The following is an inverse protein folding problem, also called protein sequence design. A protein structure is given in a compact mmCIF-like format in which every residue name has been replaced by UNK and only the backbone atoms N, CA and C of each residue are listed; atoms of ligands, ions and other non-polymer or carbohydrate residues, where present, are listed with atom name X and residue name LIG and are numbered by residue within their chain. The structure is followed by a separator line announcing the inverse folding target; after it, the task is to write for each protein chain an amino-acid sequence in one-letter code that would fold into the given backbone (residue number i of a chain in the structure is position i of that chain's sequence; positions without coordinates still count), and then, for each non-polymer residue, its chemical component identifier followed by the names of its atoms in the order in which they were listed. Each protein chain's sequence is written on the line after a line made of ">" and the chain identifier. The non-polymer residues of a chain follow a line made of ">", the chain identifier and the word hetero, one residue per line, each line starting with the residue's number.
data_IF_183206112372
#
_entry.id   IF_183206112372
#
_cell.length_a   1.000
_cell.length_b   1.000
_cell.length_c   1.000
_cell.angle_alpha   90.00
_cell.angle_beta   90.00
_cell.angle_gamma   90.00
#
_symmetry.space_group_name_H-M   'P 1'
#
loop_
_entity.id
_entity.type
_entity.pdbx_description
1 polymer ?
#
# COMPACT_ATOMS: atom_id res chain seq x y z
N UNK A 1 -8.98 -4.58 -5.12
CA UNK A 1 -9.84 -4.65 -4.56
C UNK A 1 -10.92 -6.17 -4.53
N UNK A 2 -10.87 -6.96 -3.59
CA UNK A 2 -11.44 -8.08 -4.16
C UNK A 2 -12.77 -8.20 -3.75
N UNK A 3 -14.03 -8.42 -3.78
CA UNK A 3 -15.19 -8.33 -3.71
C UNK A 3 -15.21 -9.90 -3.50
N UNK A 4 -15.68 -11.26 -2.56
CA UNK A 4 -15.03 -12.36 -2.78
C UNK A 4 -16.75 -13.05 -3.45
N UNK A 5 -17.36 -12.18 -3.93
CA UNK A 5 -19.12 -12.66 -3.90
C UNK A 5 -19.08 -12.87 -5.01
N UNK A 6 -18.32 -11.46 -6.02
CA UNK A 6 -19.08 -11.38 -7.17
C UNK A 6 -19.85 -10.18 -7.48
N UNK A 7 -20.19 -9.21 -6.22
CA UNK A 7 -20.96 -8.09 -6.09
C UNK A 7 -20.46 -7.27 -6.29
N UNK A 8 -20.88 -5.92 -7.35
CA UNK A 8 -20.66 -4.68 -7.42
C UNK A 8 -20.23 -3.52 -6.48
N UNK A 9 -18.69 -3.89 -6.70
CA UNK A 9 -18.00 -2.25 -6.04
C UNK A 9 -18.00 -0.94 -6.46
N UNK A 10 -18.33 -0.18 -5.29
CA UNK A 10 -18.07 1.14 -5.87
C UNK A 10 -17.88 2.51 -5.12
N UNK A 11 -17.15 3.58 -5.98
CA UNK A 11 -16.66 4.20 -4.70
C UNK A 11 -17.26 5.71 -4.89
N UNK A 12 -17.40 6.26 -3.76
CA UNK A 12 -18.06 8.04 -3.58
C UNK A 12 -17.17 8.54 -2.53
N UNK A 13 -16.97 9.86 -2.45
CA UNK A 13 -16.53 10.64 -1.44
C UNK A 13 -17.10 10.53 -0.31
N UNK A 14 -16.85 10.49 1.00
CA UNK A 14 -17.40 10.14 2.35
C UNK A 14 -17.88 11.77 2.62
N UNK A 15 -19.27 11.56 3.13
CA UNK A 15 -20.31 12.31 3.53
C UNK A 15 -20.69 12.75 4.37
N UNK A 16 -20.24 14.41 4.59
CA UNK A 16 -20.18 15.04 6.28
C UNK A 16 -21.92 14.60 6.81
N UNK A 17 -22.94 14.90 6.80
CA UNK A 17 -24.14 14.48 6.99
C UNK A 17 -24.21 12.52 7.73
N UNK A 18 -23.34 11.85 7.27
CA UNK A 18 -23.18 10.33 7.47
C UNK A 18 -22.20 10.44 8.40
N UNK A 19 -21.19 11.17 8.71
CA UNK A 19 -19.99 11.59 9.50
C UNK A 19 -18.89 9.97 8.64
N UNK A 20 -18.89 10.03 7.77
CA UNK A 20 -18.13 9.43 7.34
C UNK A 20 -16.26 9.76 6.62
N UNK A 21 -16.33 11.22 6.53
CA UNK A 21 -15.42 11.58 6.23
C UNK A 21 -14.62 12.58 7.80
N UNK A 22 -14.91 12.41 8.70
CA UNK A 22 -14.68 13.08 10.14
C UNK A 22 -14.89 14.86 9.28
N UNK A 23 -13.27 15.30 9.34
CA UNK A 23 -13.12 17.12 9.21
C UNK A 23 -12.96 17.22 7.39
N UNK A 24 -12.98 15.73 6.64
CA UNK A 24 -12.02 15.80 5.36
C UNK A 24 -12.72 15.74 4.16
N UNK A 25 -14.16 16.08 4.23
CA UNK A 25 -15.40 15.72 3.18
C UNK A 25 -15.21 16.42 1.77
N UNK A 26 -14.33 17.39 1.59
CA UNK A 26 -14.18 17.76 0.60
C UNK A 26 -13.17 16.89 -0.51
N UNK A 27 -13.52 16.99 -2.06
CA UNK A 27 -13.70 16.31 -2.79
C UNK A 27 -11.87 16.53 -3.34
N UNK A 28 -11.09 15.75 -3.31
CA UNK A 28 -9.34 15.92 -4.09
C UNK A 28 -9.15 15.99 -5.54
N UNK A 29 -9.90 15.64 -6.27
CA UNK A 29 -9.56 14.96 -7.81
C UNK A 29 -10.93 14.25 -8.25
N UNK A 30 -11.15 13.97 -9.58
CA UNK A 30 -11.33 13.11 -10.19
C UNK A 30 -11.63 11.54 -9.27
N UNK A 31 -12.97 11.03 -9.17
CA UNK A 31 -12.65 9.92 -8.36
C UNK A 31 -13.98 8.93 -9.68
N UNK A 32 -13.56 8.13 -10.62
CA UNK A 32 -13.94 7.24 -10.62
C UNK A 32 -14.98 5.76 -9.77
N UNK A 33 -16.42 5.84 -9.73
CA UNK A 33 -16.84 4.95 -9.35
C UNK A 33 -16.62 3.53 -9.01
N UNK A 34 -16.37 3.49 -10.48
CA UNK A 34 -16.15 2.00 -10.87
C UNK A 34 -14.67 1.66 -11.38
N UNK A 35 -13.67 1.26 -11.79
CA UNK A 35 -13.17 0.47 -10.65
C UNK A 35 -12.66 1.40 -9.89
N UNK A 36 -12.96 2.41 -8.94
CA UNK A 36 -12.55 2.85 -7.72
C UNK A 36 -11.51 3.51 -7.54
N UNK A 37 -10.94 4.31 -8.98
CA UNK A 37 -9.92 5.46 -9.54
C UNK A 37 -9.82 6.42 -8.55
N UNK A 38 -8.91 6.67 -8.21
CA UNK A 38 -8.89 8.39 -7.76
C UNK A 38 -7.45 8.76 -8.75
N UNK A 39 -7.92 9.82 -9.29
CA UNK A 39 -6.59 10.66 -9.99
C UNK A 39 -6.48 12.01 -8.94
N UNK A 40 -5.20 12.37 -8.53
CA UNK A 40 -5.38 13.29 -8.05
C UNK A 40 -3.73 14.08 -8.39
N UNK A 41 -4.39 15.40 -8.03
CA UNK A 41 -2.73 16.49 -9.08
C UNK A 41 -2.35 17.32 -8.25
N UNK A 42 -1.16 16.59 -7.47
CA UNK A 42 -0.27 17.31 -6.43
C UNK A 42 0.47 19.30 -6.93
N UNK A 43 -0.69 20.20 -6.29
CA UNK A 43 0.44 21.30 -6.16
C UNK A 43 0.51 21.92 -5.18
N UNK A 44 0.78 21.73 -4.07
CA UNK A 44 1.61 21.80 -2.66
C UNK A 44 2.16 20.64 -2.22
N UNK A 45 3.88 20.58 -1.73
CA UNK A 45 4.21 19.77 -1.31
C UNK A 45 3.37 19.38 0.08
N UNK A 46 3.63 18.07 0.73
CA UNK A 46 3.34 18.00 2.41
C UNK A 46 2.12 16.83 2.53
N UNK A 47 1.47 17.03 3.20
CA UNK A 47 0.11 16.23 3.57
C UNK A 47 -1.29 16.20 3.15
N UNK A 48 -2.00 15.80 1.85
CA UNK A 48 -3.14 15.73 1.42
C UNK A 48 -4.24 14.66 2.00
N UNK A 49 -5.07 15.07 3.15
CA UNK A 49 -6.48 14.01 3.39
C UNK A 49 -6.93 13.68 2.59
N UNK A 50 -7.54 12.46 2.10
CA UNK A 50 -8.59 11.92 1.55
C UNK A 50 -9.46 11.44 2.25
N UNK A 51 -10.91 11.42 2.00
CA UNK A 51 -11.60 10.93 2.92
C UNK A 51 -12.87 9.52 1.75
N UNK A 52 -12.81 8.82 1.68
CA UNK A 52 -13.61 7.66 0.40
C UNK A 52 -14.28 6.73 1.51
N UNK A 53 -15.68 6.37 0.31
CA UNK A 53 -16.58 5.13 1.09
C UNK A 53 -16.25 4.02 -0.03
N UNK A 54 -16.05 2.58 0.20
CA UNK A 54 -16.02 2.03 -0.18
C UNK A 54 -17.66 1.11 -0.14
N UNK A 55 -18.54 0.94 -1.32
CA UNK A 55 -19.78 0.64 -1.16
C UNK A 55 -19.94 -0.56 -2.06
N UNK A 56 -20.37 -1.72 -1.10
CA UNK A 56 -21.04 -2.97 -1.95
C UNK A 56 -22.33 -3.16 -1.81
N UNK A 57 -22.63 -3.66 -3.28
CA UNK A 57 -24.33 -3.53 -3.84
C UNK A 57 -24.88 -4.93 -4.00
N UNK A 58 -26.40 -5.20 -4.03
CA UNK A 58 -26.49 -6.72 -4.56
C UNK A 58 -26.76 -5.98 -5.95
N UNK A 59 -27.44 -7.30 -6.45
CA UNK A 59 -28.03 -7.41 -7.65
C UNK A 59 -29.08 -6.19 -8.53
N UNK A 60 -30.01 -5.36 -7.23
CA UNK A 60 -30.31 -4.39 -7.52
C UNK A 60 -30.65 -3.06 -7.28
N UNK A 61 -28.84 -2.97 -7.50
CA UNK A 61 -27.79 -2.00 -7.05
C UNK A 61 -28.49 -1.19 -5.51
N UNK A 62 -29.00 -1.96 -5.08
CA UNK A 62 -29.40 -1.58 -3.32
C UNK A 62 -27.85 -1.97 -2.51
N UNK A 63 -27.41 -0.79 -2.35
CA UNK A 63 -26.06 -0.68 -0.89
C UNK A 63 -26.33 -1.85 0.37
N UNK A 64 -25.42 -2.83 0.18
CA UNK A 64 -25.46 -3.58 1.17
C UNK A 64 -24.56 -3.32 2.74
N UNK A 65 -23.14 -2.91 2.53
CA UNK A 65 -22.62 -2.17 2.90
C UNK A 65 -21.77 -1.39 2.78
N UNK A 66 -21.00 -0.55 3.22
CA UNK A 66 -20.31 0.87 3.34
C UNK A 66 -19.01 1.16 4.25
N UNK A 67 -18.09 0.78 3.92
CA UNK A 67 -16.65 1.07 4.69
C UNK A 67 -15.82 2.22 4.34
N UNK A 68 -16.16 3.61 5.47
CA UNK A 68 -15.47 4.41 4.87
C UNK A 68 -13.58 4.33 5.16
N UNK A 69 -13.28 4.73 4.50
CA UNK A 69 -11.85 4.98 4.11
C UNK A 69 -11.09 6.16 4.47
N UNK A 70 -10.35 6.29 5.18
CA UNK A 70 -9.18 7.54 5.37
C UNK A 70 -7.94 7.42 5.55
N UNK A 71 -7.02 8.20 4.13
CA UNK A 71 -6.21 7.95 4.31
C UNK A 71 -5.26 9.36 4.12
N UNK A 72 -3.82 8.92 4.20
CA UNK A 72 -2.94 10.23 3.67
C UNK A 72 -2.01 10.00 2.39
N UNK A 73 -2.10 10.86 1.47
CA UNK A 73 -1.38 11.11 0.05
C UNK A 73 0.37 12.12 0.97
N UNK A 74 1.42 11.59 0.74
CA UNK A 74 2.75 12.52 0.98
C UNK A 74 3.13 12.68 -0.41
N UNK A 75 2.97 14.14 -0.36
CA UNK A 75 3.19 14.78 -1.74
C UNK A 75 5.03 15.09 -1.34
N UNK A 76 6.14 14.68 -2.15
CA UNK A 76 7.01 15.34 -2.04
C UNK A 76 7.90 15.87 -2.99
N UNK A 77 8.81 16.77 -3.06
CA UNK A 77 9.50 16.84 -4.23
C UNK A 77 10.39 15.96 -5.01
N UNK A 78 9.79 15.75 -6.31
CA UNK A 78 9.92 14.82 -6.74
C UNK A 78 11.88 15.38 -7.37
N UNK A 79 12.05 16.60 -7.31
CA UNK A 79 13.82 17.37 -7.98
C UNK A 79 14.64 17.35 -6.49
N UNK A 80 14.76 16.32 -5.45
CA UNK A 80 15.86 16.39 -4.73
C UNK A 80 16.78 15.76 -5.47
N UNK A 81 16.64 14.96 -6.40
CA UNK A 81 17.71 14.01 -6.98
C UNK A 81 18.90 14.98 -8.40
N UNK A 82 18.25 16.53 -8.26
CA UNK A 82 19.49 17.60 -9.17
C UNK A 82 20.54 17.91 -8.10
N UNK A 83 20.86 17.56 -6.95
CA UNK A 83 21.74 18.63 -6.19
C UNK A 83 22.97 17.30 -6.19
N UNK A 84 22.65 15.82 -5.95
CA UNK A 84 23.26 14.97 -5.66
C UNK A 84 23.76 14.20 -6.83
N UNK A 85 24.84 13.90 -7.42
CA UNK A 85 25.02 13.28 -8.43
C UNK A 85 25.00 11.98 -8.26
N UNK A 86 25.02 11.26 -7.24
CA UNK A 86 24.65 10.12 -7.05
C UNK A 86 23.24 9.61 -5.76
N UNK A 87 22.10 10.06 -6.49
CA UNK A 87 21.36 9.72 -6.15
C UNK A 87 20.90 8.75 -7.39
N UNK A 88 19.76 7.99 -6.67
CA UNK A 88 18.81 6.70 -8.04
C UNK A 88 17.87 7.44 -8.63
N UNK A 89 17.96 7.90 -10.22
CA UNK A 89 16.14 8.26 -10.65
C UNK A 89 15.23 7.13 -11.00
N UNK A 90 15.69 5.59 -10.44
CA UNK A 90 14.79 4.77 -10.70
C UNK A 90 13.98 4.15 -9.42
N UNK A 91 12.69 4.47 -9.50
CA UNK A 91 11.87 3.58 -8.36
C UNK A 91 12.54 1.92 -7.92
N UNK A 92 12.39 1.90 -6.35
CA UNK A 92 13.36 0.41 -5.67
C UNK A 92 11.90 -0.69 -6.56
N UNK A 93 12.28 -1.85 -6.23
CA UNK A 93 11.60 -2.78 -7.39
C UNK A 93 11.95 -3.83 -6.41
N UNK A 94 10.71 -4.73 -6.31
CA UNK A 94 10.22 -6.05 -5.89
C UNK A 94 11.06 -7.24 -6.48
N UNK A 95 12.13 -7.93 -5.79
CA UNK A 95 12.71 -9.38 -6.26
C UNK A 95 12.66 -10.50 -5.66
N UNK A 96 11.75 -10.15 -4.87
CA UNK A 96 11.25 -11.74 -4.24
C UNK A 96 10.52 -12.60 -4.64
N UNK A 97 10.32 -13.77 -4.30
CA UNK A 97 9.88 -15.34 -4.62
C UNK A 97 8.35 -15.32 -5.25
N UNK A 98 7.43 -14.23 -4.57
CA UNK A 98 6.25 -14.24 -4.26
C UNK A 98 5.76 -13.56 -5.78
N UNK A 99 5.37 -13.85 -6.43
CA UNK A 99 4.22 -13.47 -7.94
C UNK A 99 3.27 -12.32 -7.78
N UNK A 100 2.89 -11.49 -8.24
CA UNK A 100 2.22 -10.74 -8.17
C UNK A 100 0.51 -11.27 -8.20
N UNK A 101 -0.56 -10.89 -7.33
CA UNK A 101 -1.65 -11.70 -6.75
C UNK A 101 -1.59 -13.17 -6.70
N UNK A 102 -0.49 -13.87 -5.88
CA UNK A 102 -0.49 -14.68 -4.97
C UNK A 102 -1.08 -14.99 -3.83
N UNK A 103 -1.46 -16.37 -3.86
CA UNK A 103 -2.10 -16.25 -2.46
C UNK A 103 -1.17 -17.66 -2.01
N UNK A 104 -1.22 -17.43 -0.26
CA UNK A 104 -0.72 -18.82 0.80
C UNK A 104 -1.86 -19.02 1.63
N UNK A 105 -2.08 -20.19 1.64
CA UNK A 105 -2.76 -20.93 2.55
C UNK A 105 -2.10 -20.79 3.87
N UNK A 106 -2.37 -20.89 4.91
CA UNK A 106 -1.71 -20.37 6.09
C UNK A 106 -3.24 -21.01 7.21
N UNK A 107 -2.67 -22.11 7.85
CA UNK A 107 -3.45 -22.78 9.30
C UNK A 107 -3.37 -21.56 10.26
N UNK A 108 -4.70 -21.42 11.02
CA UNK A 108 -5.26 -21.49 11.80
C UNK A 108 -4.07 -21.81 13.13
N UNK A 109 -3.71 -20.68 14.08
CA UNK A 109 -2.14 -21.21 15.08
C UNK A 109 -1.34 -21.35 14.68
N UNK A 110 -0.81 -21.64 13.15
CA UNK A 110 0.50 -21.65 12.67
C UNK A 110 0.92 -20.60 11.93
N UNK A 111 2.29 -20.51 12.82
CA UNK A 111 3.19 -19.07 12.03
C UNK A 111 3.57 -19.68 10.65
N UNK A 112 3.59 -18.50 9.73
CA UNK A 112 3.83 -18.32 8.60
C UNK A 112 5.17 -17.27 8.92
N UNK A 113 6.22 -17.59 8.11
CA UNK A 113 7.44 -16.61 7.78
C UNK A 113 8.10 -15.97 6.66
N UNK A 114 8.23 -15.23 5.98
CA UNK A 114 8.80 -14.94 4.55
C UNK A 114 9.81 -13.93 4.53
N UNK A 115 10.63 -13.92 3.90
CA UNK A 115 11.41 -12.74 3.19
C UNK A 115 11.26 -11.99 2.01
N UNK A 116 10.93 -10.83 2.10
CA UNK A 116 10.26 -10.25 0.84
C UNK A 116 11.94 -9.50 0.60
N UNK A 117 12.12 -9.19 -0.44
CA UNK A 117 13.24 -8.71 -1.09
C UNK A 117 13.07 -7.60 -1.64
N UNK A 118 14.27 -5.88 -1.96
CA UNK A 118 13.77 -5.20 -2.68
C UNK A 118 15.19 -4.79 -2.83
N UNK A 119 15.40 -4.30 -4.57
CA UNK A 119 16.58 -3.78 -5.08
C UNK A 119 15.80 -2.44 -5.44
N UNK A 120 17.18 -1.27 -4.97
CA UNK A 120 17.73 -0.17 -5.61
C UNK A 120 18.12 -0.21 -7.22
N UNK A 121 17.69 0.00 -7.84
CA UNK A 121 18.03 -0.88 -9.29
C UNK A 121 18.96 0.16 -9.90
N UNK A 122 19.74 1.08 -9.27
CA UNK A 122 20.69 2.04 -9.24
C UNK A 122 22.34 1.63 -8.96
N UNK A 123 23.18 1.30 -9.88
CA UNK A 123 24.76 1.36 -9.76
C UNK A 123 25.27 2.36 -9.15
N UNK A 124 26.31 2.41 -8.20
CA UNK A 124 27.18 3.38 -7.36
C UNK A 124 25.83 4.53 -7.32
N UNK A 125 24.87 4.34 -6.01
CA UNK A 125 24.00 5.04 -5.70
C UNK A 125 24.30 5.18 -4.03
N UNK A 126 24.07 7.08 -3.86
CA UNK A 126 24.07 6.67 -2.07
C UNK A 126 22.62 6.23 -2.01
N UNK A 127 21.17 6.36 -2.50
CA UNK A 127 20.32 6.20 -2.52
C UNK A 127 20.13 4.93 -1.74
N UNK A 128 19.62 4.26 -0.27
CA UNK A 128 19.10 3.30 0.49
C UNK A 128 17.70 3.22 0.22
N UNK A 129 17.08 1.83 0.74
CA UNK A 129 16.05 1.86 1.29
C UNK A 129 15.50 2.13 2.57
N UNK A 130 14.27 2.93 2.94
CA UNK A 130 14.38 3.69 3.86
C UNK A 130 13.08 3.08 5.24
N UNK A 131 11.90 2.64 3.66
CA UNK A 131 10.98 1.75 4.49
C UNK A 131 10.31 0.91 3.97
N UNK A 132 9.77 0.08 4.09
CA UNK A 132 8.52 -0.92 3.47
C UNK A 132 7.59 -0.85 4.24
N UNK A 133 6.32 0.41 3.37
CA UNK A 133 4.77 0.36 3.92
C UNK A 133 4.36 -1.05 3.88
N UNK A 134 3.26 -1.55 4.83
CA UNK A 134 2.75 -2.40 4.45
C UNK A 134 1.09 -2.30 4.80
N UNK A 135 0.43 -2.79 3.74
CA UNK A 135 -0.68 -3.28 4.12
C UNK A 135 -1.42 -4.48 4.66
N UNK A 136 -1.19 -4.88 5.84
CA UNK A 136 -1.04 -6.03 6.45
C UNK A 136 -2.13 -7.06 7.12
N UNK A 137 -2.61 -8.08 7.29
CA UNK A 137 -3.46 -8.80 8.52
C UNK A 137 -3.15 -8.50 9.89
N UNK A 138 -4.15 -8.51 10.47
CA UNK A 138 -3.75 -8.00 12.09
C UNK A 138 -3.24 -8.93 12.49
N UNK A 139 -2.17 -8.67 13.20
CA UNK A 139 -1.59 -9.02 13.99
C UNK A 139 -0.03 -9.43 13.38
N UNK A 140 0.27 -8.83 11.96
CA UNK A 140 1.22 -9.22 10.99
C UNK A 140 2.46 -8.83 11.88
N UNK A 141 3.60 -9.36 12.50
CA UNK A 141 4.87 -9.07 12.41
C UNK A 141 5.43 -8.33 11.35
N UNK A 142 6.69 -7.45 11.35
CA UNK A 142 7.32 -6.80 10.65
C UNK A 142 8.52 -7.10 11.47
N UNK A 143 9.65 -7.71 10.69
CA UNK A 143 11.65 -7.69 11.27
C UNK A 143 11.91 -5.95 10.87
N UNK A 144 13.18 -6.02 11.26
CA UNK A 144 13.97 -4.66 10.79
C UNK A 144 14.17 -4.67 9.33
N UNK A 145 14.73 -3.75 8.77
CA UNK A 145 14.92 -3.77 7.05
C UNK A 145 16.43 -4.34 7.42
N UNK A 146 17.12 -4.97 6.24
CA UNK A 146 18.30 -6.03 6.49
C UNK A 146 19.11 -5.71 4.95
N UNK A 147 19.96 -4.54 5.36
CA UNK A 147 20.72 -4.54 4.27
C UNK A 147 21.60 -6.18 3.34
N UNK A 148 21.63 -6.73 2.44
CA UNK A 148 22.37 -7.26 1.65
C UNK A 148 23.78 -7.46 2.16
N UNK A 149 24.64 -7.79 2.96
CA UNK A 149 26.41 -7.99 3.20
C UNK A 149 27.58 -8.07 1.95
N UNK A 150 26.37 -8.69 1.05
CA UNK A 150 27.41 -8.75 -0.85
C UNK A 150 26.84 -7.50 -1.42
N UNK A 151 25.43 -7.49 -1.43
CA UNK A 151 25.00 -7.31 -2.33
C UNK A 151 24.92 -5.42 -2.21
N UNK A 152 25.30 -4.36 -1.54
CA UNK A 152 24.49 -3.02 -0.81
C UNK A 152 23.16 -2.30 -1.63
N UNK A 153 22.79 -3.38 -3.07
CA UNK A 153 21.55 -2.40 -3.48
C UNK A 153 20.29 -3.37 -3.09
N UNK A 154 20.74 -4.22 -2.45
CA UNK A 154 19.42 -5.55 -2.05
C UNK A 154 19.29 -5.66 -0.37
N UNK A 155 18.12 -5.56 -0.52
CA UNK A 155 17.41 -4.96 0.95
C UNK A 155 16.22 -6.10 1.26
N UNK A 156 16.24 -6.57 2.31
CA UNK A 156 15.24 -7.54 2.60
C UNK A 156 14.34 -7.62 4.29
N UNK A 157 13.38 -7.57 4.57
CA UNK A 157 12.34 -7.82 5.55
C UNK A 157 11.61 -9.16 5.91
N UNK A 158 12.05 -9.35 6.85
CA UNK A 158 11.21 -10.65 7.58
C UNK A 158 9.65 -10.20 7.71
N UNK A 159 8.59 -10.70 7.13
CA UNK A 159 7.45 -11.09 7.46
C UNK A 159 6.90 -11.91 8.25
N UNK A 160 6.43 -11.93 9.64
CA UNK A 160 5.71 -13.28 10.09
C UNK A 160 4.14 -13.21 10.62
N UNK A 161 3.32 -14.05 10.29
CA UNK A 161 2.13 -14.08 10.87
C UNK A 161 1.34 -15.38 11.32
N UNK A 162 0.75 -15.26 12.18
CA UNK A 162 0.13 -16.60 13.19
C UNK A 162 -1.72 -16.46 13.61
N UNK A 163 -2.12 -16.19 12.63
CA UNK A 163 -3.40 -16.20 12.11
C UNK A 163 -4.41 -16.93 13.57
N UNK A 164 -5.11 -15.88 14.49
CA UNK A 164 -6.10 -16.59 15.25
C UNK A 164 -7.33 -17.32 14.69
N UNK A 165 -8.30 -18.33 15.41
CA UNK A 165 -9.27 -19.21 14.46
C UNK A 165 -10.41 -18.03 13.99
N UNK A 166 -10.86 -16.50 14.76
CA UNK A 166 -11.67 -15.68 14.25
C UNK A 166 -11.19 -14.63 12.74
N UNK A 167 -9.89 -14.89 12.64
CA UNK A 167 -9.41 -14.66 11.10
C UNK A 167 -9.90 -15.50 9.75
N UNK A 168 -10.50 -16.06 9.73
CA UNK A 168 -10.23 -17.38 8.96
C UNK A 168 -11.03 -16.46 7.76
N UNK A 169 -10.37 -16.73 6.50
CA UNK A 169 -10.96 -16.16 5.41
C UNK A 169 -9.94 -15.23 4.24
N UNK A 170 -9.72 -14.45 3.37
CA UNK A 170 -8.83 -13.71 2.74
C UNK A 170 -8.57 -12.93 3.27
N UNK A 171 -7.16 -12.10 3.58
CA UNK A 171 -6.14 -11.47 3.75
C UNK A 171 -5.50 -10.41 2.89
N UNK A 172 -5.19 -9.62 2.67
CA UNK A 172 -4.35 -8.71 1.52
C UNK A 172 -3.41 -8.04 2.41
N UNK A 173 -2.19 -8.78 1.80
CA UNK A 173 -1.00 -8.53 2.10
C UNK A 173 -0.23 -6.89 0.72
N UNK A 174 0.20 -6.08 0.75
CA UNK A 174 0.80 -4.95 0.38
C UNK A 174 2.19 -4.57 0.64
N UNK A 175 2.65 -5.01 -0.09
CA UNK A 175 4.16 -3.90 0.37
C UNK A 175 4.95 -3.15 -0.34
N UNK A 176 5.07 -2.03 0.03
CA UNK A 176 5.54 -0.45 -0.89
C UNK A 176 6.84 -0.39 -0.31
N UNK A 177 7.97 -0.62 -1.32
CA UNK A 177 9.26 -0.31 -0.98
C UNK A 177 9.22 1.84 -0.88
N UNK A 178 10.19 2.07 0.03
CA UNK A 178 9.88 3.57 -0.11
C UNK A 178 11.72 3.47 -0.12
N UNK A 179 12.48 4.20 -1.07
CA UNK A 179 13.55 4.87 -0.83
C UNK A 179 14.58 6.03 0.30
N UNK A 180 15.23 6.28 0.19
CA UNK A 180 15.89 8.16 0.95
C UNK A 180 15.64 8.83 0.22
N UNK A 181 15.34 8.84 -1.17
CA UNK A 181 14.83 10.40 -1.33
C UNK A 181 13.29 10.44 -1.31
N UNK A 182 12.65 9.44 -0.54
CA UNK A 182 10.72 9.33 -0.58
C UNK A 182 10.29 8.87 -1.85
N UNK A 183 11.15 8.07 -2.55
CA UNK A 183 10.36 7.32 -3.90
C UNK A 183 9.76 6.21 -3.78
N UNK A 184 8.33 6.02 -3.61
CA UNK A 184 8.02 4.78 -3.74
C UNK A 184 7.89 3.64 -5.48
N UNK A 185 8.28 2.71 -4.96
CA UNK A 185 8.25 1.33 -5.88
C UNK A 185 6.86 0.62 -5.70
N UNK A 186 6.88 -0.49 -6.67
CA UNK A 186 5.77 -1.44 -6.72
C UNK A 186 5.84 -2.87 -6.59
N UNK A 187 5.44 -3.92 -5.79
CA UNK A 187 5.68 -5.16 -5.77
C UNK A 187 5.29 -5.59 -7.08
#
# INVERSE_FOLDING_TARGET
>A
MADSDGDPLQCRWGRNEKQECGSICSPKGPLTADPCVLTYNATRLGYAAVALVIEDFDTDNKVLSSIPLQFLIHIVNKNVSQNNSNSCTQLPIYVGNRPQGACIGVKSNSSVTEQVRFRIPCANTSTTLANILTVSPPGMIRGPIIQDSVDPNLYSMEIQWTPESDQYGIHQLCLTPVDSQQQTGSQ
#
